data_IF_469983432749
#
_entry.id   IF_469983432749
#
_cell.length_a   1.000
_cell.length_b   1.000
_cell.length_c   1.000
_cell.angle_alpha   90.00
_cell.angle_beta   90.00
_cell.angle_gamma   90.00
#
_symmetry.space_group_name_H-M   'P 1'
#
loop_
_entity.id
_entity.type
_entity.pdbx_description
1 polymer ?
#
# COMPACT_ATOMS: atom_id res chain seq x y z
N UNK A 1 -19.01 -19.07 5.36
CA UNK A 1 -18.57 -18.24 6.25
C UNK A 1 -17.69 -17.18 5.50
N UNK A 2 -17.44 -16.75 4.31
CA UNK A 2 -17.18 -15.22 4.24
C UNK A 2 -17.83 -14.13 4.08
N UNK A 3 -19.24 -14.39 3.69
CA UNK A 3 -20.46 -13.69 4.06
C UNK A 3 -20.38 -13.10 5.03
N UNK A 4 -20.85 -13.69 6.16
CA UNK A 4 -21.10 -13.23 7.45
C UNK A 4 -19.82 -12.47 7.87
N UNK A 5 -18.51 -12.89 7.58
CA UNK A 5 -17.14 -12.31 8.29
C UNK A 5 -17.38 -10.41 7.77
N UNK A 6 -17.69 -10.82 6.27
CA UNK A 6 -18.26 -9.05 5.58
C UNK A 6 -18.76 -8.44 6.20
N UNK A 7 -20.21 -8.43 6.49
CA UNK A 7 -20.99 -8.35 7.31
C UNK A 7 -20.73 -7.67 8.68
N UNK A 8 -19.79 -8.11 9.19
CA UNK A 8 -19.59 -8.14 11.00
C UNK A 8 -18.66 -7.01 11.04
N UNK A 9 -17.53 -6.94 9.41
CA UNK A 9 -16.67 -6.40 9.31
C UNK A 9 -17.02 -4.67 9.07
N UNK A 10 -18.11 -4.93 7.78
CA UNK A 10 -19.13 -3.67 7.97
C UNK A 10 -19.93 -2.88 8.62
N UNK A 11 -21.07 -4.18 9.64
CA UNK A 11 -21.22 -3.49 10.73
C UNK A 11 -20.29 -2.72 11.60
N UNK A 12 -19.28 -3.84 12.19
CA UNK A 12 -18.14 -2.42 13.05
C UNK A 12 -17.56 -1.15 12.43
N UNK A 13 -17.60 -1.19 11.35
CA UNK A 13 -17.61 0.05 10.40
C UNK A 13 -18.16 0.84 11.12
N UNK A 14 -19.50 0.80 10.20
CA UNK A 14 -20.75 1.33 10.52
C UNK A 14 -21.20 2.02 11.87
N UNK A 15 -20.89 0.95 12.64
CA UNK A 15 -21.19 1.57 14.36
C UNK A 15 -20.19 2.39 14.93
N UNK A 16 -19.34 2.50 14.53
CA UNK A 16 -18.03 3.04 14.99
C UNK A 16 -18.01 4.30 14.02
N UNK A 17 -18.55 4.74 13.06
CA UNK A 17 -19.03 5.90 12.57
C UNK A 17 -20.19 6.58 13.30
N UNK A 18 -21.08 5.91 13.42
CA UNK A 18 -22.00 5.98 13.88
C UNK A 18 -22.21 6.68 15.41
N UNK A 19 -21.06 6.05 16.21
CA UNK A 19 -20.47 6.67 17.63
C UNK A 19 -19.58 7.61 17.70
N UNK A 20 -18.88 8.01 16.69
CA UNK A 20 -18.12 9.42 16.32
C UNK A 20 -18.84 10.34 16.27
N UNK A 21 -19.86 10.26 15.07
CA UNK A 21 -20.84 11.38 15.04
C UNK A 21 -21.40 11.97 16.15
N UNK A 22 -21.48 11.53 17.30
CA UNK A 22 -21.87 11.94 18.62
C UNK A 22 -21.12 12.96 19.44
N UNK A 23 -20.03 12.84 19.40
CA UNK A 23 -19.00 13.74 20.15
C UNK A 23 -17.47 14.84 19.51
N UNK A 24 -18.23 14.94 18.56
CA UNK A 24 -17.20 16.42 17.65
C UNK A 24 -17.10 17.41 18.52
N UNK A 25 -15.99 17.63 19.10
CA UNK A 25 -15.81 19.12 19.37
C UNK A 25 -15.66 19.86 18.12
N UNK A 26 -16.24 21.66 18.66
CA UNK A 26 -16.50 22.38 17.89
C UNK A 26 -15.22 22.81 16.39
N UNK A 27 -14.14 22.35 16.71
CA UNK A 27 -12.67 22.79 16.83
C UNK A 27 -11.94 21.79 16.08
N UNK A 28 -12.87 20.93 14.86
CA UNK A 28 -12.30 20.41 13.74
C UNK A 28 -12.32 21.18 12.60
N UNK A 29 -11.10 21.39 12.45
CA UNK A 29 -10.89 22.44 10.88
C UNK A 29 -10.06 21.40 10.31
N UNK A 30 -10.40 21.17 9.39
CA UNK A 30 -9.47 20.33 8.06
C UNK A 30 -8.62 21.20 7.43
N UNK A 31 -8.61 22.41 7.75
CA UNK A 31 -7.62 23.48 7.92
C UNK A 31 -6.66 23.69 8.25
N UNK A 32 -6.48 22.68 9.17
CA UNK A 32 -5.24 22.93 10.32
C UNK A 32 -3.63 21.99 9.58
N UNK A 33 -3.78 21.51 8.43
CA UNK A 33 -2.62 20.87 8.23
C UNK A 33 -1.85 21.78 6.88
N UNK A 34 -2.54 22.62 6.21
CA UNK A 34 -1.57 23.39 5.28
C UNK A 34 -0.20 23.94 5.71
N UNK A 35 0.33 23.79 5.06
CA UNK A 35 1.92 24.31 5.32
C UNK A 35 2.39 23.38 6.00
N UNK A 36 2.22 22.17 6.25
CA UNK A 36 2.65 21.40 7.54
C UNK A 36 3.23 20.34 6.84
N UNK A 37 4.37 19.57 7.55
CA UNK A 37 5.00 18.43 7.42
C UNK A 37 4.44 17.47 8.06
N UNK A 38 4.16 16.66 7.63
CA UNK A 38 4.31 14.80 8.45
C UNK A 38 4.88 13.48 7.72
N UNK A 39 5.17 12.74 8.65
CA UNK A 39 5.30 11.71 8.47
C UNK A 39 4.48 10.83 8.70
N UNK A 40 4.88 9.44 8.51
CA UNK A 40 3.84 7.68 8.47
C UNK A 40 4.81 6.91 8.37
N UNK A 41 4.15 5.84 9.26
CA UNK A 41 4.98 4.51 9.06
C UNK A 41 3.51 3.97 9.08
N UNK A 42 3.66 2.67 7.78
CA UNK A 42 2.83 1.70 7.52
C UNK A 42 2.99 0.49 7.30
N UNK A 43 2.23 -0.70 7.60
CA UNK A 43 2.67 -2.09 7.55
C UNK A 43 1.13 -2.99 6.92
N UNK A 44 1.39 -4.33 6.03
CA UNK A 44 0.20 -4.60 5.73
C UNK A 44 0.59 -5.59 4.73
N UNK A 45 -0.32 -6.47 4.02
CA UNK A 45 0.01 -7.61 3.54
C UNK A 45 -0.49 -6.85 1.79
N UNK A 46 -0.06 -7.66 1.05
CA UNK A 46 0.16 -7.43 -0.39
C UNK A 46 0.01 -8.89 -1.00
N UNK A 47 -1.26 -8.45 -2.27
CA UNK A 47 -1.35 -9.24 -2.93
C UNK A 47 -0.96 -9.18 -4.37
N UNK A 48 0.41 -10.04 -5.09
CA UNK A 48 1.12 -10.36 -6.17
C UNK A 48 0.57 -10.13 -7.28
N UNK A 49 0.29 -9.57 -8.09
CA UNK A 49 -0.65 -10.48 -9.49
C UNK A 49 0.71 -10.46 -10.46
N UNK A 50 1.12 -11.39 -11.13
CA UNK A 50 2.13 -11.41 -12.16
C UNK A 50 1.38 -12.53 -13.48
N UNK A 51 1.57 -11.78 -14.68
CA UNK A 51 1.78 -13.25 -15.06
C UNK A 51 2.19 -14.77 -15.36
N UNK A 52 1.39 -15.68 -15.82
CA UNK A 52 2.03 -17.36 -15.43
C UNK A 52 2.19 -17.62 -13.75
N UNK A 53 1.83 -16.61 -12.89
CA UNK A 53 2.08 -16.73 -11.06
C UNK A 53 0.43 -17.35 -10.77
N UNK A 54 0.36 -18.23 -10.82
CA UNK A 54 -0.60 -18.68 -9.83
C UNK A 54 -0.17 -19.30 -8.85
N UNK A 55 -0.05 -18.19 -7.79
CA UNK A 55 0.50 -18.03 -6.31
C UNK A 55 -0.23 -18.47 -5.25
N UNK A 56 -1.92 -18.64 -5.10
CA UNK A 56 -2.41 -19.20 -4.50
C UNK A 56 -2.66 -20.87 -4.80
N UNK A 57 -2.08 -21.39 -6.18
CA UNK A 57 -2.12 -23.16 -6.15
C UNK A 57 -0.29 -23.69 -5.37
N UNK A 58 0.22 -23.06 -5.71
CA UNK A 58 1.58 -22.96 -5.83
C UNK A 58 1.54 -23.42 -4.50
N UNK A 59 1.56 -22.82 -3.28
CA UNK A 59 1.86 -22.48 -1.94
C UNK A 59 0.60 -23.79 -0.46
N UNK A 60 -0.66 -24.49 -1.86
CA UNK A 60 -1.36 -24.84 -0.91
C UNK A 60 -1.90 -24.43 0.19
N UNK A 61 -1.57 -23.38 0.57
CA UNK A 61 -2.38 -22.73 2.09
C UNK A 61 -1.77 -20.89 1.80
N UNK A 62 -3.45 -20.55 1.57
CA UNK A 62 -3.49 -18.73 1.63
C UNK A 62 -2.57 -18.05 2.12
N UNK A 63 -2.32 -17.94 3.16
CA UNK A 63 -1.44 -17.62 4.26
C UNK A 63 -0.06 -17.50 3.65
N UNK A 64 0.60 -18.58 3.06
CA UNK A 64 1.76 -18.27 2.69
C UNK A 64 1.60 -17.84 1.48
N UNK A 65 1.41 -17.54 0.81
CA UNK A 65 0.93 -16.95 -0.75
C UNK A 65 0.88 -15.34 -0.58
N UNK A 66 0.79 -14.71 0.46
CA UNK A 66 0.43 -13.59 0.96
C UNK A 66 1.88 -12.58 1.47
N UNK A 67 2.29 -11.95 0.23
CA UNK A 67 2.92 -10.70 0.37
C UNK A 67 2.96 -9.83 1.23
N UNK A 68 4.02 -9.17 2.03
CA UNK A 68 4.23 -8.50 2.90
C UNK A 68 4.90 -6.98 3.01
N UNK A 69 4.26 -5.92 3.45
CA UNK A 69 5.08 -4.55 3.35
C UNK A 69 5.16 -3.94 4.43
N UNK A 70 6.18 -2.98 4.72
CA UNK A 70 5.89 -2.11 5.25
C UNK A 70 6.82 -0.52 4.97
N UNK A 71 6.30 0.02 5.01
CA UNK A 71 6.40 1.85 4.73
C UNK A 71 6.68 2.78 5.55
N UNK A 72 7.31 3.52 5.40
CA UNK A 72 8.11 4.88 6.09
C UNK A 72 7.90 6.06 4.78
N UNK A 73 7.00 6.73 5.35
CA UNK A 73 6.56 8.36 4.36
C UNK A 73 6.90 9.52 5.34
N UNK A 74 7.67 10.71 4.12
CA UNK A 74 7.91 12.04 5.00
C UNK A 74 7.08 12.86 3.76
N UNK A 75 6.34 13.74 4.43
CA UNK A 75 5.64 14.65 3.55
C UNK A 75 5.07 15.83 3.57
N UNK A 76 4.95 16.49 2.61
CA UNK A 76 4.52 18.46 2.86
C UNK A 76 3.11 18.67 2.41
N UNK A 77 2.31 18.95 3.22
CA UNK A 77 0.81 19.85 2.75
C UNK A 77 1.15 21.22 1.74
N UNK A 78 1.32 21.33 0.95
CA UNK A 78 1.18 22.26 0.24
C UNK A 78 -0.16 23.65 0.31
N UNK A 79 -0.98 23.28 0.60
CA UNK A 79 -2.39 23.71 0.87
C UNK A 79 -3.46 22.69 1.61
N UNK A 80 -4.28 23.10 2.28
CA UNK A 80 -5.45 22.12 2.77
C UNK A 80 -5.81 20.84 1.71
N UNK A 81 -5.86 20.69 0.61
CA UNK A 81 -6.06 19.55 -0.43
C UNK A 81 -4.91 18.74 -1.13
N UNK A 82 -3.75 19.42 -0.99
CA UNK A 82 -2.77 18.92 -1.63
C UNK A 82 -1.41 18.40 -1.17
N UNK A 83 -0.83 17.84 -0.77
CA UNK A 83 0.03 16.70 -0.15
C UNK A 83 1.34 16.56 -1.69
N UNK A 84 2.48 16.44 -0.73
CA UNK A 84 3.78 15.83 -1.82
C UNK A 84 3.73 14.80 -0.76
N UNK A 85 4.03 13.34 -0.95
CA UNK A 85 4.88 12.53 0.04
C UNK A 85 5.98 11.84 -0.89
N UNK A 86 7.10 11.49 -0.13
CA UNK A 86 8.50 10.76 -0.66
C UNK A 86 7.88 9.65 0.47
N UNK A 87 7.89 7.92 -0.10
CA UNK A 87 8.00 6.81 0.62
C UNK A 87 8.81 6.04 0.29
N UNK A 88 9.63 5.41 1.50
CA UNK A 88 10.54 4.36 0.96
C UNK A 88 9.41 3.33 1.47
N UNK A 89 9.67 1.98 0.37
CA UNK A 89 8.89 0.88 0.95
C UNK A 89 9.70 -0.77 1.08
N UNK A 90 9.82 -1.40 1.88
CA UNK A 90 10.43 -2.57 1.68
C UNK A 90 9.16 -4.10 2.16
N UNK A 91 9.59 -4.83 1.00
CA UNK A 91 8.39 -5.60 1.06
C UNK A 91 9.65 -7.28 0.37
N UNK A 92 8.42 -8.25 0.78
CA UNK A 92 8.64 -9.55 1.41
C UNK A 92 7.41 -10.41 0.71
N UNK A 93 8.11 -10.78 -1.22
CA UNK A 93 7.00 -10.78 -2.03
C UNK A 93 6.85 -12.34 -2.15
N UNK A 94 6.02 -13.08 -2.21
CA UNK A 94 5.37 -14.33 -2.63
C UNK A 94 5.53 -14.64 -4.12
N UNK A 95 5.86 -15.35 -4.88
CA UNK A 95 5.58 -15.70 -6.55
C UNK A 95 6.40 -17.12 -6.66
N UNK A 96 5.37 -17.57 -7.94
CA UNK A 96 5.13 -18.99 -8.49
C UNK A 96 5.66 -18.87 -9.46
N UNK A 97 6.54 -19.76 -9.80
CA UNK A 97 6.40 -20.22 -11.18
C UNK A 97 5.52 -21.84 -11.95
N UNK A 98 5.27 -21.70 -13.22
CA UNK A 98 4.55 -22.31 -13.52
C UNK A 98 4.99 -23.15 -14.79
N UNK A 99 6.38 -23.71 -15.23
CA UNK A 99 6.86 -24.26 -16.37
C UNK A 99 6.21 -26.18 -16.42
N UNK A 100 5.04 -25.82 -17.17
CA UNK A 100 4.39 -27.42 -17.72
C UNK A 100 3.38 -28.02 -16.93
N UNK A 101 2.93 -26.71 -16.00
CA UNK A 101 1.59 -27.12 -15.27
C UNK A 101 2.25 -27.25 -13.74
N UNK A 102 3.52 -27.53 -13.72
CA UNK A 102 4.12 -27.76 -12.12
C UNK A 102 4.07 -26.39 -11.44
N UNK A 103 3.76 -26.29 -10.24
CA UNK A 103 4.21 -24.85 -9.42
C UNK A 103 5.28 -25.07 -8.62
N UNK A 104 6.10 -24.01 -8.36
CA UNK A 104 7.25 -23.95 -7.85
C UNK A 104 7.16 -22.90 -7.10
N UNK A 105 6.95 -22.23 -5.96
CA UNK A 105 7.14 -20.83 -5.07
C UNK A 105 8.54 -20.67 -5.25
N UNK A 106 8.32 -19.27 -4.61
CA UNK A 106 9.51 -18.69 -4.91
C UNK A 106 9.21 -17.29 -3.56
N UNK A 107 10.61 -16.97 -2.84
CA UNK A 107 10.22 -15.35 -2.35
C UNK A 107 11.82 -14.69 -2.71
N UNK A 108 10.85 -13.50 -2.73
CA UNK A 108 12.16 -12.46 -2.99
C UNK A 108 11.88 -11.12 -2.15
N UNK A 109 12.98 -10.15 -1.70
CA UNK A 109 12.83 -9.19 -1.71
C UNK A 109 12.45 -7.68 -2.01
N UNK A 110 12.11 -6.82 -1.71
CA UNK A 110 11.88 -5.42 -2.97
C UNK A 110 11.98 -4.37 -2.11
N UNK A 111 12.84 -3.38 -2.22
CA UNK A 111 12.04 -1.49 -2.01
C UNK A 111 12.40 -1.14 -2.90
N UNK A 112 11.37 -0.07 -2.63
CA UNK A 112 11.30 0.88 -3.57
C UNK A 112 10.93 2.19 -2.82
N UNK A 113 11.25 3.05 -4.45
CA UNK A 113 11.20 4.63 -3.60
C UNK A 113 9.90 5.13 -4.59
N UNK A 114 9.04 5.62 -3.91
CA UNK A 114 7.99 6.60 -4.36
C UNK A 114 7.68 7.77 -4.31
N UNK A 115 7.63 8.53 -5.15
CA UNK A 115 7.25 10.18 -4.27
C UNK A 115 5.87 10.65 -5.01
N UNK A 116 4.73 10.80 -4.21
CA UNK A 116 3.28 10.40 -4.46
C UNK A 116 2.90 12.31 -4.48
N UNK A 117 1.60 12.39 -5.52
CA UNK A 117 0.63 13.68 -4.95
C UNK A 117 -0.69 12.94 -4.61
N UNK A 118 -1.26 13.66 -3.39
CA UNK A 118 -1.84 13.38 -2.48
C UNK A 118 -2.84 14.59 -2.53
N UNK A 119 -4.34 13.88 -2.97
CA UNK A 119 -5.56 14.89 -2.97
C UNK A 119 -6.68 14.78 -1.72
N UNK A 120 -6.92 15.56 -0.92
CA UNK A 120 -7.77 15.19 0.29
C UNK A 120 -9.11 15.97 -0.20
N UNK A 121 -10.09 14.94 -0.15
CA UNK A 121 -11.43 15.38 -0.79
C UNK A 121 -12.25 16.00 0.07
N UNK A 122 -11.85 16.22 1.78
CA UNK A 122 -12.46 16.14 2.78
C UNK A 122 -12.33 17.88 2.83
N UNK A 123 -11.44 18.46 2.04
CA UNK A 123 -10.74 19.66 2.66
C UNK A 123 -11.11 20.15 1.18
N UNK A 124 -11.43 19.60 -0.14
CA UNK A 124 -11.99 20.55 -1.27
C UNK A 124 -13.25 20.39 -0.98
N UNK A 125 -14.12 19.83 -0.22
CA UNK A 125 -15.64 19.80 0.02
C UNK A 125 -15.94 20.71 1.40
N UNK A 126 -14.78 21.18 2.07
CA UNK A 126 -15.05 22.04 2.94
C UNK A 126 -15.57 21.76 4.12
N UNK A 127 -15.56 19.97 4.11
CA UNK A 127 -16.01 18.85 5.44
C UNK A 127 -15.28 19.18 6.51
N UNK A 128 -15.92 19.18 7.68
CA UNK A 128 -15.01 19.20 9.06
C UNK A 128 -15.38 18.29 9.30
N UNK A 129 -14.65 17.01 9.18
CA UNK A 129 -14.90 15.74 9.68
C UNK A 129 -13.60 14.76 10.63
N UNK A 130 -13.66 13.72 11.20
CA UNK A 130 -12.18 13.40 11.64
C UNK A 130 -11.68 12.73 11.14
N UNK A 131 -12.53 12.38 9.96
CA UNK A 131 -12.05 11.21 8.77
C UNK A 131 -12.11 11.84 7.40
N UNK A 132 -10.30 12.04 7.12
CA UNK A 132 -10.20 11.74 6.10
C UNK A 132 -10.21 11.28 4.55
N UNK A 133 -10.59 11.77 3.66
CA UNK A 133 -10.59 10.06 2.42
C UNK A 133 -9.53 11.24 1.88
N UNK A 134 -8.45 10.44 1.17
CA UNK A 134 -7.96 10.94 0.49
C UNK A 134 -7.44 9.75 -0.84
N UNK A 135 -6.86 10.56 -1.67
CA UNK A 135 -6.14 9.89 -3.27
C UNK A 135 -4.97 9.83 -3.70
N UNK A 136 -4.12 9.28 -3.91
CA UNK A 136 -2.86 9.69 -4.22
C UNK A 136 -2.59 8.76 -5.81
N UNK A 137 -1.71 8.97 -6.63
CA UNK A 137 -0.80 8.96 -7.29
C UNK A 137 0.87 9.23 -7.38
N UNK A 138 1.41 8.29 -7.87
CA UNK A 138 2.90 8.30 -7.61
C UNK A 138 3.49 7.84 -8.54
N UNK A 139 4.89 7.81 -9.13
CA UNK A 139 5.71 7.39 -9.65
C UNK A 139 7.10 7.29 -8.78
N UNK A 140 7.45 5.92 -9.65
CA UNK A 140 8.73 5.38 -8.56
C UNK A 140 9.39 4.17 -9.26
N UNK A 141 10.31 4.03 -8.49
CA UNK A 141 11.69 2.76 -8.66
C UNK A 141 11.19 1.65 -7.83
N UNK A 142 11.72 0.34 -8.19
CA UNK A 142 11.88 -0.42 -7.03
C UNK A 142 13.18 -1.64 -7.48
N UNK A 143 13.81 -2.20 -6.52
CA UNK A 143 14.76 -3.22 -6.33
C UNK A 143 14.51 -4.28 -6.16
N UNK A 144 14.53 -5.35 -6.64
CA UNK A 144 14.41 -6.78 -6.32
C UNK A 144 15.47 -7.65 -5.84
N UNK A 145 15.96 -8.31 -5.21
CA UNK A 145 16.76 -9.09 -4.66
C UNK A 145 16.63 -10.12 -3.57
N UNK A 146 17.48 -11.47 -3.55
CA UNK A 146 17.53 -12.08 -2.53
C UNK A 146 16.20 -13.21 -3.20
N UNK A 147 16.33 -13.63 -4.01
CA UNK A 147 15.00 -14.92 -5.00
C UNK A 147 15.66 -15.74 -3.79
N UNK A 148 14.88 -16.32 -3.77
CA UNK A 148 15.08 -18.08 -2.50
C UNK A 148 15.04 -19.44 -3.56
N UNK A 149 15.85 -19.77 -3.62
CA UNK A 149 16.20 -20.61 -4.42
C UNK A 149 14.91 -21.83 -4.84
N UNK A 150 14.37 -22.25 -6.00
CA UNK A 150 13.71 -23.14 -5.85
C UNK A 150 14.25 -24.68 -6.27
N UNK A 151 13.08 -25.78 -6.11
CA UNK A 151 13.69 -27.15 -6.64
C UNK A 151 14.21 -26.57 -7.50
N UNK A 152 13.93 -25.99 -8.39
CA UNK A 152 14.10 -26.21 -10.17
C UNK A 152 14.95 -25.27 -10.57
N UNK A 153 16.20 -25.86 -11.09
CA UNK A 153 17.70 -25.11 -11.05
C UNK A 153 17.54 -24.06 -12.40
N UNK A 154 16.72 -23.97 -13.25
CA UNK A 154 16.63 -23.25 -14.63
C UNK A 154 16.05 -21.92 -14.13
N UNK A 155 15.28 -21.64 -13.40
CA UNK A 155 14.30 -20.75 -13.27
C UNK A 155 14.44 -19.65 -12.08
N UNK A 156 15.00 -19.39 -11.54
CA UNK A 156 15.18 -18.56 -10.19
C UNK A 156 16.36 -17.62 -10.43
N UNK A 157 15.93 -16.28 -10.79
CA UNK A 157 17.11 -14.97 -11.67
C UNK A 157 18.18 -14.90 -10.59
N UNK A 158 19.41 -15.04 -10.41
CA UNK A 158 20.41 -15.38 -9.85
C UNK A 158 21.04 -13.56 -9.36
N UNK A 159 20.20 -12.71 -9.96
CA UNK A 159 20.37 -10.90 -9.98
C UNK A 159 19.20 -10.40 -9.88
N UNK A 160 19.72 -9.52 -8.72
CA UNK A 160 19.12 -8.46 -8.27
C UNK A 160 18.72 -6.94 -9.74
N UNK A 161 16.98 -6.64 -9.50
CA UNK A 161 16.47 -6.30 -10.93
C UNK A 161 15.46 -4.98 -10.71
N UNK A 162 16.21 -3.94 -11.33
CA UNK A 162 15.42 -2.59 -11.26
C UNK A 162 14.52 -2.44 -11.87
N UNK A 163 13.42 -2.02 -11.49
CA UNK A 163 11.98 -1.53 -12.22
C UNK A 163 11.23 -0.17 -12.34
N UNK A 164 11.36 0.41 -13.00
CA UNK A 164 10.58 2.01 -12.62
C UNK A 164 8.83 1.12 -12.58
N UNK A 165 8.32 1.90 -11.58
CA UNK A 165 7.14 1.56 -11.11
C UNK A 165 6.31 2.57 -10.46
N UNK A 166 4.75 2.83 -10.56
CA UNK A 166 3.86 3.31 -10.53
C UNK A 166 2.94 3.13 -9.77
N UNK A 167 2.05 3.90 -9.23
CA UNK A 167 1.08 3.93 -8.12
C UNK A 167 -0.08 4.53 -7.73
N UNK A 168 -0.55 4.18 -7.25
CA UNK A 168 -2.09 4.88 -6.65
C UNK A 168 -2.87 4.29 -5.59
N UNK A 169 -3.95 5.01 -5.02
CA UNK A 169 -4.36 4.22 -3.60
C UNK A 169 -5.03 5.31 -3.27
N UNK A 170 -6.11 5.14 -2.25
CA UNK A 170 -6.77 5.61 -1.40
C UNK A 170 -6.87 5.36 0.28
N UNK A 171 -6.96 6.48 0.72
CA UNK A 171 -6.36 6.82 2.24
C UNK A 171 -7.71 6.92 2.40
N UNK A 172 -8.11 6.43 4.00
CA UNK A 172 -8.51 6.77 4.78
C UNK A 172 -8.01 7.19 6.35
N UNK A 173 -7.51 8.60 6.42
CA UNK A 173 -7.34 9.17 7.59
C UNK A 173 -7.93 9.52 9.21
N UNK A 174 -7.62 9.12 9.91
CA UNK A 174 -8.42 9.63 11.18
C UNK A 174 -7.40 10.26 11.97
N UNK A 175 -7.45 11.48 12.39
CA UNK A 175 -7.20 12.57 12.72
C UNK A 175 -7.22 12.84 14.27
N UNK A 176 -6.41 12.44 15.45
CA UNK A 176 -5.89 12.78 16.58
C UNK A 176 -5.94 14.30 17.07
N UNK A 177 -5.89 14.37 18.40
CA UNK A 177 -5.37 15.62 18.78
C UNK A 177 -4.23 16.05 18.66
N UNK A 178 -3.26 16.55 18.76
CA UNK A 178 -2.04 16.37 18.98
C UNK A 178 -1.17 16.11 17.88
N UNK A 179 -1.50 16.02 16.93
CA UNK A 179 -0.96 15.85 15.38
C UNK A 179 -0.81 14.59 14.92
N UNK A 180 -0.89 13.76 15.93
CA UNK A 180 -1.50 11.94 15.52
C UNK A 180 -2.43 11.80 14.97
N UNK A 181 -2.37 10.40 13.80
CA UNK A 181 -3.66 9.78 13.50
C UNK A 181 -3.24 8.50 12.97
N UNK A 182 -4.23 7.63 12.40
CA UNK A 182 -4.29 6.56 12.09
C UNK A 182 -4.91 6.59 10.78
N UNK A 183 -4.56 5.38 9.86
CA UNK A 183 -4.92 5.87 8.47
C UNK A 183 -4.82 4.20 8.21
N UNK A 184 -5.93 3.81 7.28
CA UNK A 184 -5.60 2.78 6.53
C UNK A 184 -5.62 2.61 5.12
N UNK A 185 -4.86 2.38 4.44
CA UNK A 185 -4.28 2.61 3.27
C UNK A 185 -4.90 1.26 2.15
N UNK A 186 -5.73 1.58 0.98
CA UNK A 186 -5.31 0.60 -0.16
C UNK A 186 -4.93 1.34 -1.10
N UNK A 187 -3.65 0.44 -1.67
CA UNK A 187 -3.17 0.78 -2.60
C UNK A 187 -3.07 -0.22 -4.16
N UNK A 188 -2.53 0.02 -5.38
CA UNK A 188 -2.33 -1.01 -6.33
C UNK A 188 -1.13 -0.35 -7.18
N UNK A 189 0.09 -0.83 -6.79
CA UNK A 189 1.20 -0.73 -7.78
C UNK A 189 1.87 -1.17 -8.50
N UNK A 190 2.24 -0.96 -9.98
CA UNK A 190 2.58 -1.44 -11.39
C UNK A 190 3.95 -1.56 -11.30
N UNK A 191 4.76 -2.32 -11.88
CA UNK A 191 5.75 -2.24 -12.04
C UNK A 191 5.92 -3.13 -13.82
N UNK A 192 7.60 -2.71 -14.36
CA UNK A 192 7.95 -3.47 -15.49
C UNK A 192 7.86 -5.03 -14.94
N UNK A 193 8.00 -5.64 -16.21
CA UNK A 193 7.84 -6.63 -16.38
C UNK A 193 9.03 -7.85 -15.67
N UNK A 194 10.08 -6.96 -15.24
CA UNK A 194 11.42 -7.50 -14.89
C UNK A 194 11.42 -7.35 -13.29
N UNK A 195 9.90 -7.12 -13.02
CA UNK A 195 10.03 -7.29 -11.22
C UNK A 195 9.76 -8.44 -10.64
N UNK A 196 9.42 -9.54 -10.83
CA UNK A 196 9.83 -10.71 -10.68
C UNK A 196 10.61 -11.48 -10.84
N UNK A 197 11.86 -10.57 -11.94
CA UNK A 197 13.13 -11.48 -12.13
C UNK A 197 12.29 -12.51 -12.84
N UNK A 198 11.72 -12.94 -13.39
CA UNK A 198 11.34 -13.97 -14.72
C UNK A 198 11.68 -12.76 -16.28
N UNK A 199 11.90 -13.73 -17.25
CA UNK A 199 11.69 -13.11 -18.65
C UNK A 199 10.22 -12.58 -19.11
N UNK A 200 10.12 -11.66 -19.00
CA UNK A 200 8.98 -11.16 -19.91
C UNK A 200 8.22 -12.22 -21.01
N UNK A 201 7.06 -12.35 -20.44
CA UNK A 201 6.08 -13.36 -21.04
C UNK A 201 4.72 -12.48 -21.34
N UNK A 202 4.33 -11.97 -22.25
CA UNK A 202 2.72 -11.53 -22.41
C UNK A 202 2.17 -10.11 -22.36
N UNK A 203 2.32 -10.19 -21.16
CA UNK A 203 1.78 -8.73 -20.74
C UNK A 203 3.11 -7.60 -19.94
N UNK A 204 2.98 -6.42 -20.03
CA UNK A 204 4.26 -5.84 -20.12
C UNK A 204 4.31 -5.11 -18.76
N UNK A 205 3.12 -5.53 -18.14
CA UNK A 205 3.19 -4.99 -16.35
C UNK A 205 3.03 -6.13 -15.46
N UNK A 206 3.21 -5.98 -14.03
CA UNK A 206 3.16 -6.89 -13.04
C UNK A 206 2.18 -5.84 -11.92
N UNK A 207 1.19 -5.98 -11.54
CA UNK A 207 0.48 -5.31 -10.28
C UNK A 207 0.49 -5.50 -8.89
N UNK A 208 0.72 -5.54 -8.12
CA UNK A 208 0.82 -5.75 -6.48
C UNK A 208 -0.34 -5.17 -5.92
N UNK A 209 -1.40 -5.75 -5.20
CA UNK A 209 -2.76 -4.65 -4.40
C UNK A 209 -2.50 -4.79 -2.86
N UNK A 210 -2.36 -3.70 -2.45
CA UNK A 210 -1.68 -3.25 -1.10
C UNK A 210 -2.62 -2.77 -0.12
N UNK A 211 -2.66 -4.13 1.33
CA UNK A 211 -4.12 -3.38 2.33
C UNK A 211 -3.06 -2.83 3.54
N UNK A 212 -2.81 -1.76 3.98
CA UNK A 212 -2.07 -1.01 4.99
C UNK A 212 -3.03 -0.75 6.16
N UNK A 213 -2.14 -0.82 7.47
CA UNK A 213 -2.37 0.17 8.69
C UNK A 213 -1.36 1.14 8.93
N UNK A 214 -1.58 2.04 9.11
CA UNK A 214 -0.71 3.31 9.59
C UNK A 214 -0.84 4.18 10.95
N UNK A 215 0.26 4.85 11.06
CA UNK A 215 0.50 5.85 11.53
C UNK A 215 0.92 7.10 11.13
N UNK A 216 0.03 8.01 11.17
CA UNK A 216 0.50 9.51 10.90
C UNK A 216 1.03 10.62 11.84
N UNK A 217 1.99 10.83 11.90
CA UNK A 217 2.22 12.45 12.75
C UNK A 217 2.58 13.97 11.71
N UNK A 218 1.14 14.93 12.11
CA UNK A 218 1.96 16.13 11.34
C UNK A 218 2.27 17.04 12.28
N UNK A 219 3.28 17.46 11.60
CA UNK A 219 4.21 18.59 12.85
C UNK A 219 3.88 19.77 12.80
N UNK A 220 3.33 20.69 14.32
CA UNK A 220 2.85 21.49 14.51
C UNK A 220 4.12 22.23 14.17
N UNK A 221 3.22 23.34 13.20
CA UNK A 221 3.62 24.74 13.12
C UNK A 221 3.81 25.76 13.84
N UNK A 222 5.18 26.15 13.92
CA UNK A 222 6.31 26.71 15.48
C UNK A 222 5.88 28.37 14.85
#
# INVERSE_FOLDING_TARGET
MTRKIVLLLAALLLSTTALMARSLPDRYSPYQYSHRWFMSLQAGPALFVAENMNSYSAYGKAFDSISWHAALSFGYNFNDAWALRIAGVYGYNAGALSPREQLYPYRFHAAHVFADMILDYNALAEYNVPFNFKTYAGLGAAYTFGFSKTDHPYIVPDSPNFSPAVRLGAIIEYDYKGGFGWFMDLGAEGYSDWYNGLEPAGFPFEVAFKLSLGIIYHFPLR
#
